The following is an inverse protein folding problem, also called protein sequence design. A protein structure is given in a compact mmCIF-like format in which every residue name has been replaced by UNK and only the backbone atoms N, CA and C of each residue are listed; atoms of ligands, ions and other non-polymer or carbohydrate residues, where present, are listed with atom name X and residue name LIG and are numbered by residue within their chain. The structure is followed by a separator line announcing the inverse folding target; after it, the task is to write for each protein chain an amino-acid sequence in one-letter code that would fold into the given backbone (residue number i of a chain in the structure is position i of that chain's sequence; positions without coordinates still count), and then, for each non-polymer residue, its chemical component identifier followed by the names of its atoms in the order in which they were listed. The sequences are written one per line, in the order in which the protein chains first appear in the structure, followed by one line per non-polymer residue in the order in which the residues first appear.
data_IF_617749626054
#
_entry.id   IF_617749626054
#
_cell.length_a   1.000
_cell.length_b   1.000
_cell.length_c   1.000
_cell.angle_alpha   90.00
_cell.angle_beta   90.00
_cell.angle_gamma   90.00
#
_symmetry.space_group_name_H-M   'P 1'
#
loop_
_entity.id
_entity.type
_entity.pdbx_description
1 polymer ?
#
# COMPACT_ATOMS: atom_id res chain seq x y z
N UNK A 1 -5.32 2.81 -2.60
CA UNK A 1 -4.62 2.95 -1.11
C UNK A 1 -3.60 1.04 -1.25
N UNK A 2 -2.63 1.64 -0.18
CA UNK A 2 -1.96 0.09 -0.11
C UNK A 2 -2.77 -1.02 0.63
N UNK A 3 -2.93 -1.70 0.07
CA UNK A 3 -3.69 -2.89 0.13
C UNK A 3 -3.06 -4.28 0.86
N UNK A 4 -2.81 -3.62 2.61
CA UNK A 4 -2.25 -4.14 3.47
C UNK A 4 -3.09 -4.30 4.82
N UNK A 5 -3.02 -5.18 4.89
CA UNK A 5 -3.13 -6.46 6.16
C UNK A 5 -3.30 -5.39 7.55
N UNK A 6 -4.27 -5.39 8.45
CA UNK A 6 -3.69 -4.46 9.98
C UNK A 6 -4.13 -5.40 10.65
N UNK A 7 -2.77 -5.27 11.67
CA UNK A 7 -3.01 -6.74 12.88
C UNK A 7 -2.68 -5.52 14.34
N UNK A 8 -3.91 -5.34 15.18
CA UNK A 8 -4.09 -4.39 16.34
C UNK A 8 -3.99 -5.57 17.40
N UNK A 9 -2.76 -5.32 17.77
CA UNK A 9 -1.92 -5.80 19.01
C UNK A 9 -1.69 -4.96 20.09
N UNK A 10 -1.42 -5.81 21.24
CA UNK A 10 -1.23 -5.19 22.67
C UNK A 10 -1.67 -6.22 23.58
N UNK A 11 -1.98 -6.36 24.93
CA UNK A 11 -1.95 -7.33 26.42
C UNK A 11 -3.20 -7.06 26.29
N UNK A 12 -3.89 -8.45 26.82
CA UNK A 12 -5.52 -8.61 27.45
C UNK A 12 -6.04 -7.23 28.12
N UNK A 13 -7.05 -7.26 27.91
CA UNK A 13 -8.10 -5.90 28.21
C UNK A 13 -7.83 -4.37 27.40
N UNK A 14 -6.70 -4.65 26.47
CA UNK A 14 -6.33 -3.43 25.91
C UNK A 14 -7.44 -2.85 25.06
N UNK A 15 -8.14 -3.39 24.27
CA UNK A 15 -9.30 -3.08 23.82
C UNK A 15 -9.08 -3.71 22.02
N UNK A 16 -8.43 -4.43 21.50
CA UNK A 16 -8.00 -4.90 20.30
C UNK A 16 -9.14 -5.35 19.88
N UNK A 17 -10.04 -6.03 19.70
CA UNK A 17 -11.30 -6.81 19.27
C UNK A 17 -11.92 -5.30 18.83
N UNK A 18 -12.27 -4.72 19.85
CA UNK A 18 -13.40 -3.33 20.09
C UNK A 18 -12.51 -2.01 18.40
N UNK A 19 -11.01 -2.16 18.79
CA UNK A 19 -10.23 -1.12 17.93
C UNK A 19 -10.14 -1.65 17.11
N UNK A 20 -10.01 -2.99 16.41
CA UNK A 20 -10.46 -3.56 15.12
C UNK A 20 -11.50 -3.75 14.62
N UNK A 21 -12.55 -4.04 15.01
CA UNK A 21 -13.99 -3.60 14.14
C UNK A 21 -14.24 -2.21 14.20
N UNK A 22 -13.51 -1.29 14.64
CA UNK A 22 -13.83 -0.27 14.37
C UNK A 22 -12.91 0.36 13.15
N UNK A 23 -11.92 -0.20 12.72
CA UNK A 23 -10.79 -0.06 11.67
C UNK A 23 -11.18 -0.93 10.72
N UNK A 24 -12.13 -1.92 11.09
CA UNK A 24 -12.62 -3.14 10.03
C UNK A 24 -13.85 -1.71 9.21
N UNK A 25 -14.46 -1.37 10.09
CA UNK A 25 -16.04 -0.79 9.38
C UNK A 25 -15.16 0.43 9.15
N UNK A 26 -14.44 1.41 9.35
CA UNK A 26 -14.03 2.85 9.07
C UNK A 26 -13.20 2.39 7.63
N UNK A 27 -12.63 1.32 7.41
CA UNK A 27 -12.10 1.01 6.30
C UNK A 27 -12.45 -0.04 5.30
N UNK A 28 -13.92 -0.32 5.56
CA UNK A 28 -14.48 -1.40 5.09
C UNK A 28 -13.86 -2.85 4.74
N UNK A 29 -13.24 -3.02 5.54
CA UNK A 29 -12.07 -4.12 5.75
C UNK A 29 -13.09 -5.33 6.36
N UNK A 30 -12.94 -6.65 6.38
CA UNK A 30 -13.38 -8.16 7.20
C UNK A 30 -12.66 -7.72 8.28
N UNK A 31 -13.12 -7.89 9.55
CA UNK A 31 -12.15 -8.35 11.11
C UNK A 31 -12.20 -9.69 11.39
N UNK A 32 -11.27 -10.24 11.83
CA UNK A 32 -10.87 -11.67 12.53
C UNK A 32 -10.50 -11.38 14.09
N UNK A 33 -11.18 -11.88 15.38
CA UNK A 33 -10.45 -12.56 16.19
C UNK A 33 -9.43 -13.25 15.89
N UNK A 34 -7.87 -13.07 16.33
CA UNK A 34 -6.86 -13.89 16.26
C UNK A 34 -7.00 -15.19 17.29
N UNK A 35 -7.86 -15.05 18.32
CA UNK A 35 -8.22 -16.02 18.98
C UNK A 35 -8.37 -17.27 18.33
N UNK A 36 -9.81 -17.01 17.76
CA UNK A 36 -10.80 -18.11 17.15
C UNK A 36 -9.98 -18.99 16.15
N UNK A 37 -8.70 -18.20 16.06
CA UNK A 37 -7.51 -19.24 15.34
C UNK A 37 -6.69 -20.46 16.09
N UNK A 38 -6.70 -20.36 17.01
CA UNK A 38 -6.26 -21.12 18.05
C UNK A 38 -6.76 -22.54 17.82
N UNK A 39 -5.38 -23.24 17.87
CA UNK A 39 -6.00 -24.54 17.63
C UNK A 39 -6.17 -25.22 19.42
N UNK A 40 -6.96 -26.37 19.31
CA UNK A 40 -7.41 -27.01 20.44
C UNK A 40 -7.11 -27.29 21.59
N UNK A 41 -5.23 -27.63 21.52
CA UNK A 41 -4.76 -27.85 22.46
C UNK A 41 -4.12 -26.67 23.48
N UNK A 42 -3.93 -25.68 22.72
CA UNK A 42 -4.14 -24.10 23.55
C UNK A 42 -4.79 -23.30 23.69
N UNK A 43 -6.31 -23.67 23.49
CA UNK A 43 -7.55 -23.40 24.26
C UNK A 43 -7.67 -23.69 25.10
N UNK A 44 -7.22 -25.16 25.45
CA UNK A 44 -7.62 -25.92 26.22
C UNK A 44 -6.14 -25.50 27.52
N UNK A 45 -5.21 -25.34 26.83
CA UNK A 45 -3.94 -24.75 28.07
C UNK A 45 -4.18 -23.84 28.94
N UNK A 46 -4.80 -22.51 28.09
CA UNK A 46 -5.46 -21.59 28.35
C UNK A 46 -6.10 -21.68 29.71
N UNK A 47 -6.94 -22.39 28.95
CA UNK A 47 -8.43 -22.47 29.43
C UNK A 47 -7.90 -23.26 31.38
N UNK A 48 -7.07 -23.77 31.68
CA UNK A 48 -6.39 -24.24 32.40
C UNK A 48 -5.72 -23.04 33.43
N UNK A 49 -5.63 -21.97 32.71
CA UNK A 49 -4.71 -20.59 33.51
C UNK A 49 -3.49 -21.04 33.34
N UNK A 50 -2.40 -21.51 31.82
CA UNK A 50 -1.82 -21.95 31.92
C UNK A 50 -0.69 -21.39 30.56
N UNK A 51 0.07 -20.30 30.56
CA UNK A 51 0.72 -19.39 29.91
C UNK A 51 1.23 -20.96 28.42
N UNK A 52 0.94 -20.09 27.06
CA UNK A 52 0.96 -20.72 26.47
C UNK A 52 2.75 -20.60 26.19
N UNK A 53 3.86 -21.57 25.27
CA UNK A 53 4.80 -21.19 24.65
C UNK A 53 5.42 -20.36 23.73
N UNK A 54 5.86 -20.54 22.84
CA UNK A 54 6.85 -19.82 21.79
C UNK A 54 6.52 -21.34 20.88
N UNK A 55 6.78 -22.65 21.58
CA UNK A 55 6.46 -23.83 19.93
C UNK A 55 4.73 -23.64 20.06
N UNK A 56 4.53 -23.48 21.48
CA UNK A 56 2.40 -23.49 21.18
C UNK A 56 1.89 -22.39 20.19
N UNK A 57 2.57 -21.31 19.97
CA UNK A 57 1.98 -19.98 19.54
C UNK A 57 2.21 -20.70 17.59
N UNK A 58 3.92 -21.15 17.69
CA UNK A 58 4.53 -21.10 16.06
C UNK A 58 3.32 -21.18 15.22
N UNK A 59 2.56 -22.42 15.18
CA UNK A 59 1.48 -22.88 14.31
C UNK A 59 0.53 -21.66 14.26
N UNK A 60 -0.21 -21.06 15.21
CA UNK A 60 -1.20 -20.23 15.30
C UNK A 60 -0.88 -18.96 14.70
N UNK A 61 0.25 -18.53 14.77
CA UNK A 61 0.81 -17.11 13.95
C UNK A 61 1.10 -17.63 12.40
N UNK A 62 1.39 -18.97 12.55
CA UNK A 62 1.53 -19.12 10.64
C UNK A 62 0.04 -19.24 9.93
N UNK A 63 -1.28 -19.76 10.96
CA UNK A 63 -2.42 -19.41 10.30
C UNK A 63 -2.58 -18.07 10.09
N UNK A 64 -2.42 -17.90 10.68
CA UNK A 64 -3.01 -16.03 10.94
C UNK A 64 -2.10 -15.08 9.90
N UNK A 65 -0.88 -15.63 9.67
CA UNK A 65 -0.12 -14.90 8.22
C UNK A 65 -0.63 -15.32 6.83
N UNK A 66 -0.80 -16.89 7.15
CA UNK A 66 -1.19 -17.50 5.78
C UNK A 66 -2.80 -16.95 5.30
N UNK A 67 -3.56 -16.61 6.54
CA UNK A 67 -4.70 -15.84 6.33
C UNK A 67 -5.08 -14.43 6.11
N UNK A 68 -3.86 -13.51 6.07
CA UNK A 68 -3.62 -12.24 5.99
C UNK A 68 -3.37 -12.07 4.42
N UNK A 69 -2.36 -13.20 3.80
CA UNK A 69 -1.61 -13.24 2.57
C UNK A 69 -2.60 -13.30 1.78
N UNK A 70 -3.55 -14.45 2.21
CA UNK A 70 -4.47 -15.04 1.22
C UNK A 70 -5.43 -14.12 0.74
N UNK A 71 -5.87 -13.02 2.05
CA UNK A 71 -6.86 -12.36 1.64
C UNK A 71 -6.42 -10.71 1.03
N UNK A 72 -5.24 -10.79 1.23
CA UNK A 72 -3.89 -9.79 0.32
C UNK A 72 -4.52 -9.81 -1.28
N UNK A 73 -4.09 -11.29 -1.38
CA UNK A 73 -3.75 -11.92 -2.71
C UNK A 73 -5.21 -11.92 -3.46
N UNK A 74 -6.40 -11.46 -2.81
CA UNK A 74 -7.94 -11.37 -3.45
C UNK A 74 -7.65 -10.46 -3.29
N UNK A 75 -7.21 -9.01 -3.18
CA UNK A 75 -7.57 -7.68 -3.22
C UNK A 75 -8.63 -7.03 -1.83
N UNK A 76 -8.72 -8.13 -0.75
CA UNK A 76 -9.62 -7.88 0.54
C UNK A 76 -8.95 -8.13 1.70
N UNK A 77 -7.69 -6.98 2.10
CA UNK A 77 -7.03 -6.70 3.09
C UNK A 77 -8.23 -6.85 4.31
N UNK A 78 -7.28 -7.38 5.57
CA UNK A 78 -8.10 -7.52 6.55
C UNK A 78 -7.70 -6.96 7.80
N UNK A 79 -8.59 -6.76 8.99
CA UNK A 79 -8.56 -6.29 10.12
C UNK A 79 -8.09 -7.31 11.57
N UNK A 80 -7.11 -7.80 11.58
CA UNK A 80 -6.84 -9.06 12.85
C UNK A 80 -6.47 -8.69 13.94
N UNK A 81 -7.27 -8.99 14.83
CA UNK A 81 -7.20 -8.62 16.75
C UNK A 81 -5.81 -10.02 17.12
N UNK A 82 -5.14 -9.42 16.66
CA UNK A 82 -3.54 -10.45 17.72
C UNK A 82 -2.86 -9.72 18.92
N UNK A 83 -2.37 -10.40 20.04
CA UNK A 83 -1.72 -10.22 21.05
C UNK A 83 -0.35 -9.66 20.40
N UNK A 84 0.74 -10.48 19.35
CA UNK A 84 1.92 -9.89 18.98
C UNK A 84 3.03 -9.56 19.84
N UNK A 85 2.72 -9.79 21.16
CA UNK A 85 3.99 -9.48 21.90
C UNK A 85 5.70 -9.32 21.94
N UNK A 86 5.79 -10.62 20.94
CA UNK A 86 7.31 -10.51 20.69
C UNK A 86 7.38 -9.69 19.47
N UNK A 87 8.65 -9.21 19.28
CA UNK A 87 9.16 -8.88 17.68
C UNK A 87 9.32 -10.54 17.23
N UNK A 88 9.64 -11.40 17.37
CA UNK A 88 9.89 -12.76 16.96
C UNK A 88 8.08 -12.90 16.61
N UNK A 89 7.11 -12.76 17.26
CA UNK A 89 5.49 -12.88 16.72
C UNK A 89 5.11 -12.09 15.79
N UNK A 90 5.89 -10.77 15.45
CA UNK A 90 5.61 -9.87 14.99
C UNK A 90 6.34 -9.96 13.41
N UNK A 91 7.07 -10.42 13.81
CA UNK A 91 8.46 -10.52 12.29
C UNK A 91 7.54 -12.74 12.01
N UNK A 92 7.25 -13.28 12.22
CA UNK A 92 6.46 -14.75 11.84
C UNK A 92 5.04 -13.89 11.26
N UNK A 93 4.45 -12.61 11.68
CA UNK A 93 3.48 -12.35 10.79
C UNK A 93 3.94 -11.71 9.33
N UNK A 94 4.56 -11.37 9.65
CA UNK A 94 5.43 -10.58 8.04
C UNK A 94 5.61 -11.61 7.17
N UNK A 95 5.12 -11.33 6.19
CA UNK A 95 5.78 -11.56 4.97
C UNK A 95 5.86 -10.51 3.90
N UNK A 96 6.98 -10.68 3.23
CA UNK A 96 7.29 -9.28 2.44
C UNK A 96 7.21 -7.99 3.22
N UNK A 97 6.58 -6.91 2.61
CA UNK A 97 6.33 -5.55 3.71
C UNK A 97 5.85 -6.24 5.10
N UNK A 98 4.97 -6.78 4.98
CA UNK A 98 4.03 -7.46 6.20
C UNK A 98 2.55 -6.67 6.44
N UNK A 99 2.14 -6.74 7.50
CA UNK A 99 0.85 -5.97 7.86
C UNK A 99 1.61 -4.67 8.34
N UNK A 100 0.59 -3.74 8.09
CA UNK A 100 0.37 -2.41 9.59
C UNK A 100 0.10 -2.95 10.75
N UNK A 101 1.20 -2.56 11.73
CA UNK A 101 0.66 -2.98 12.70
C UNK A 101 0.06 -1.40 14.09
N UNK A 102 -0.72 -2.01 14.59
CA UNK A 102 -1.08 -0.96 15.54
C UNK A 102 -1.34 -0.92 16.64
N UNK A 103 -0.23 -0.80 17.94
CA UNK A 103 -0.04 -1.47 19.07
C UNK A 103 -1.12 -0.46 19.70
N UNK A 104 -1.84 -0.88 20.69
CA UNK A 104 -2.48 -0.41 21.73
C UNK A 104 -2.15 -0.53 23.18
N UNK A 105 -1.64 0.68 23.27
CA UNK A 105 -0.53 0.69 24.85
C UNK A 105 -1.38 1.45 25.92
N UNK A 106 -1.27 0.83 26.96
CA UNK A 106 -2.40 0.52 28.13
C UNK A 106 -1.60 0.22 29.66
N UNK A 107 -1.80 1.04 30.55
CA UNK A 107 -1.22 0.77 31.97
C UNK A 107 -1.59 -0.44 32.87
N UNK A 108 -1.04 -0.99 33.37
CA UNK A 108 -1.47 -2.33 33.86
C UNK A 108 -2.50 -2.07 34.89
N UNK A 109 -2.76 -1.11 35.06
CA UNK A 109 -3.86 -0.67 36.29
C UNK A 109 -5.38 -0.86 35.87
N UNK A 110 -5.51 0.16 34.61
CA UNK A 110 -6.12 0.41 33.24
C UNK A 110 -6.29 -0.96 32.94
N UNK A 111 -5.33 -2.29 32.42
CA UNK A 111 -5.65 -3.27 31.91
C UNK A 111 -6.81 -4.16 32.92
N UNK A 112 -5.99 -4.37 34.22
CA UNK A 112 -6.70 -5.01 35.27
C UNK A 112 -8.39 -4.51 35.58
N UNK A 113 -8.08 -3.10 35.60
CA UNK A 113 -9.39 -2.60 35.98
C UNK A 113 -10.79 -3.08 34.83
N UNK A 114 -10.38 -2.72 33.74
CA UNK A 114 -11.05 -3.37 32.62
C UNK A 114 -11.28 -4.78 32.57
N UNK A 115 -10.18 -5.55 32.89
CA UNK A 115 -10.85 -6.95 32.53
C UNK A 115 -11.77 -7.41 33.72
N UNK A 116 -11.89 -6.92 35.28
CA UNK A 116 -12.73 -6.95 36.39
C UNK A 116 -13.93 -6.75 36.33
N UNK A 117 -14.33 -5.80 35.46
CA UNK A 117 -15.62 -4.95 35.15
C UNK A 117 -15.84 -5.87 33.83
N UNK A 118 -15.70 -6.96 33.10
CA UNK A 118 -15.97 -7.66 32.04
C UNK A 118 -16.76 -8.59 32.97
N UNK A 119 -18.18 -8.94 32.51
CA UNK A 119 -18.74 -10.00 33.65
C UNK A 119 -18.82 -11.21 32.67
N UNK A 120 -18.07 -11.42 31.71
CA UNK A 120 -18.16 -12.94 30.78
C UNK A 120 -16.61 -12.78 30.35
N UNK A 121 -15.94 -13.78 31.06
CA UNK A 121 -14.64 -14.42 30.49
C UNK A 121 -13.57 -13.40 31.39
N UNK A 122 -14.00 -14.21 32.71
CA UNK A 122 -12.45 -14.11 33.95
C UNK A 122 -11.04 -14.81 33.25
N UNK A 123 -10.25 -13.52 32.90
CA UNK A 123 -9.19 -14.05 32.49
C UNK A 123 -8.50 -14.07 34.26
N UNK A 124 -7.63 -14.78 34.54
CA UNK A 124 -7.14 -14.96 35.50
C UNK A 124 -5.62 -13.79 35.73
N UNK A 125 -5.59 -13.33 36.68
CA UNK A 125 -4.78 -11.92 36.97
C UNK A 125 -3.08 -12.35 36.90
N UNK A 126 -2.76 -13.34 36.75
CA UNK A 126 -1.61 -14.35 37.14
C UNK A 126 -1.37 -13.91 34.98
N UNK A 127 -2.47 -14.14 34.31
CA UNK A 127 -2.21 -14.46 32.91
C UNK A 127 -2.00 -13.13 32.19
N UNK A 128 -2.74 -11.73 32.71
CA UNK A 128 -1.82 -10.61 33.08
C UNK A 128 -0.99 -10.31 33.13
N UNK A 129 -0.83 -10.43 34.20
CA UNK A 129 1.10 -10.27 34.41
C UNK A 129 1.78 -10.94 33.41
N UNK A 130 1.72 -12.22 32.94
CA UNK A 130 2.45 -12.85 32.20
C UNK A 130 2.70 -11.84 30.77
N UNK A 131 1.56 -11.48 30.33
CA UNK A 131 1.72 -11.07 29.29
C UNK A 131 2.37 -9.35 28.88
N UNK A 132 2.11 -8.52 30.41
CA UNK A 132 3.13 -7.73 30.61
C UNK A 132 4.61 -7.67 30.41
N UNK A 133 5.02 -9.01 31.27
CA UNK A 133 6.75 -9.51 31.61
C UNK A 133 7.05 -9.90 30.32
N UNK A 134 5.89 -10.24 29.28
CA UNK A 134 5.98 -10.89 27.55
C UNK A 134 6.54 -10.01 26.60
N UNK A 135 5.80 -8.37 27.08
CA UNK A 135 5.71 -7.52 26.14
C UNK A 135 6.81 -6.83 25.53
N UNK A 136 6.99 -6.98 24.53
CA UNK A 136 8.30 -6.14 23.53
C UNK A 136 7.60 -5.29 22.73
N UNK A 137 7.65 -3.97 23.57
CA UNK A 137 7.14 -2.64 23.48
C UNK A 137 7.83 -2.83 21.53
N UNK A 138 6.73 -2.39 20.51
CA UNK A 138 7.41 -2.24 19.08
C UNK A 138 7.78 -0.98 18.46
N UNK A 139 9.11 -0.67 18.19
CA UNK A 139 8.86 0.69 17.65
C UNK A 139 8.61 0.93 16.24
N UNK A 140 8.17 0.06 15.30
CA UNK A 140 7.68 -0.62 13.89
C UNK A 140 5.94 -0.27 14.09
N UNK A 141 5.49 -0.17 15.12
CA UNK A 141 4.10 0.04 14.99
C UNK A 141 3.34 1.32 15.10
N UNK A 142 2.25 1.63 14.72
CA UNK A 142 1.29 2.52 15.14
C UNK A 142 1.38 2.75 16.34
N UNK A 143 1.50 3.66 17.58
CA UNK A 143 1.06 3.40 18.94
C UNK A 143 -0.40 4.23 18.98
N UNK A 144 -0.86 3.74 19.90
CA UNK A 144 -1.90 4.72 20.15
C UNK A 144 -2.13 4.45 21.58
N UNK A 145 -2.41 5.58 22.37
CA UNK A 145 -2.56 5.09 23.76
C UNK A 145 -3.76 4.90 24.51
N UNK A 146 -3.93 3.65 24.66
CA UNK A 146 -5.27 2.93 25.03
C UNK A 146 -6.20 3.24 26.46
N UNK A 147 -4.95 3.83 27.00
CA UNK A 147 -5.63 4.68 28.79
C UNK A 147 -6.80 5.81 28.58
N UNK A 148 -6.99 6.30 27.18
CA UNK A 148 -8.30 6.83 26.83
C UNK A 148 -9.44 6.51 26.97
N UNK A 149 -10.20 7.36 26.98
CA UNK A 149 -11.88 6.71 26.58
C UNK A 149 -11.93 6.66 25.05
N UNK A 150 -12.96 4.92 25.39
CA UNK A 150 -12.85 4.71 24.09
C UNK A 150 -13.01 5.27 23.16
N UNK A 151 -14.25 6.45 22.51
CA UNK A 151 -14.21 7.35 21.79
C UNK A 151 -13.12 7.71 21.35
N UNK A 152 -12.48 8.64 21.76
CA UNK A 152 -10.90 8.97 21.92
C UNK A 152 -9.97 7.95 21.12
N UNK A 153 -9.73 7.02 21.53
CA UNK A 153 -8.88 6.05 21.28
C UNK A 153 -9.12 5.42 20.11
N UNK A 154 -10.54 5.23 19.40
CA UNK A 154 -10.82 5.16 18.31
C UNK A 154 -10.85 5.69 17.13
N UNK A 155 -10.99 7.02 17.56
CA UNK A 155 -11.27 8.41 16.64
C UNK A 155 -9.14 8.04 16.15
N UNK A 156 -8.40 7.96 17.33
CA UNK A 156 -7.47 8.04 17.32
C UNK A 156 -6.44 7.10 15.93
N UNK A 157 -6.82 5.93 16.36
CA UNK A 157 -6.35 4.46 15.75
C UNK A 157 -6.70 4.82 14.10
N UNK A 158 -7.94 5.17 13.87
CA UNK A 158 -8.35 5.47 12.49
C UNK A 158 -7.77 6.55 11.68
N UNK A 159 -7.70 7.79 12.82
CA UNK A 159 -6.73 8.94 11.68
C UNK A 159 -5.37 8.64 11.74
N UNK A 160 -5.18 7.70 12.66
CA UNK A 160 -3.01 7.27 12.73
C UNK A 160 -2.94 6.38 11.32
N UNK A 161 -3.91 4.98 11.30
CA UNK A 161 -3.87 4.15 10.18
C UNK A 161 -4.62 4.75 8.79
N UNK A 162 -5.38 5.32 8.80
CA UNK A 162 -5.76 6.28 7.49
C UNK A 162 -4.21 7.30 7.22
N UNK A 163 -3.55 7.90 8.05
CA UNK A 163 -2.49 8.75 7.87
C UNK A 163 -1.44 7.94 7.15
N UNK A 164 -0.97 6.71 7.79
CA UNK A 164 0.27 5.78 7.22
C UNK A 164 0.00 4.99 5.76
N UNK A 165 -1.21 4.77 5.66
CA UNK A 165 -1.84 4.37 4.28
C UNK A 165 -1.87 4.94 3.06
N UNK A 166 -1.51 6.63 3.51
CA UNK A 166 -1.67 7.67 2.74
C UNK A 166 -0.27 7.91 2.55
N UNK A 167 0.40 7.78 3.66
CA UNK A 167 2.32 8.27 2.74
C UNK A 167 2.78 6.75 2.43
N UNK A 168 2.46 5.96 2.30
CA UNK A 168 3.11 4.72 2.00
C UNK A 168 2.37 5.22 0.24
N UNK A 169 1.37 6.00 -0.91
CA UNK A 169 1.40 6.16 -1.87
C UNK A 169 2.90 7.00 -2.17
N UNK A 170 3.24 6.39 -3.36
CA UNK A 170 4.68 7.14 -3.65
C UNK A 170 4.23 9.20 -4.52
N UNK A 171 4.41 9.63 -3.20
CA UNK A 171 4.65 11.02 -3.67
C UNK A 171 5.90 11.84 -3.32
N UNK A 172 6.77 12.29 -3.97
CA UNK A 172 6.94 12.92 -5.24
C UNK A 172 7.40 12.21 -6.38
N UNK A 173 7.90 11.44 -6.54
CA UNK A 173 7.75 10.92 -7.76
C UNK A 173 7.06 11.58 -8.83
N UNK A 174 5.80 10.88 -8.71
CA UNK A 174 4.91 11.15 -10.21
C UNK A 174 4.54 12.51 -9.86
N UNK A 175 4.51 13.41 -9.29
CA UNK A 175 4.52 15.08 -9.09
C UNK A 175 5.53 15.35 -10.19
N UNK A 176 7.13 15.39 -9.60
CA UNK A 176 8.21 15.54 -9.74
C UNK A 176 8.19 15.15 -11.62
N UNK A 177 7.85 13.91 -11.88
CA UNK A 177 7.62 13.44 -13.21
C UNK A 177 6.91 14.03 -14.30
N UNK A 178 5.65 14.73 -13.22
CA UNK A 178 4.78 15.20 -14.45
C UNK A 178 5.05 17.06 -14.33
N UNK A 179 5.91 17.32 -13.49
CA UNK A 179 6.37 18.66 -13.63
C UNK A 179 7.31 18.64 -14.67
N UNK A 180 8.42 17.74 -14.53
CA UNK A 180 9.54 18.00 -15.64
C UNK A 180 8.92 17.25 -16.92
N UNK A 181 7.90 16.96 -17.10
CA UNK A 181 7.20 16.31 -18.27
C UNK A 181 6.48 17.62 -19.20
N UNK A 182 6.39 18.22 -18.00
CA UNK A 182 5.16 19.68 -18.27
C UNK A 182 6.26 20.77 -19.29
N UNK A 183 7.15 20.76 -18.04
CA UNK A 183 8.65 21.73 -18.19
C UNK A 183 9.03 21.48 -20.35
N UNK A 184 9.06 19.85 -20.22
CA UNK A 184 9.63 19.49 -21.21
C UNK A 184 8.68 19.52 -22.65
N UNK A 185 7.10 19.37 -22.40
CA UNK A 185 6.89 19.63 -23.29
C UNK A 185 6.74 21.95 -24.11
N UNK A 186 6.81 22.43 -23.11
CA UNK A 186 6.80 23.78 -22.74
C UNK A 186 7.87 24.50 -23.35
N UNK A 187 8.86 23.65 -23.12
CA UNK A 187 9.91 23.85 -23.61
C UNK A 187 10.57 23.51 -25.73
N UNK A 188 10.04 22.24 -25.39
CA UNK A 188 9.71 21.97 -27.15
C UNK A 188 8.79 22.93 -27.87
N UNK A 189 7.30 23.56 -27.14
CA UNK A 189 6.59 24.07 -28.20
C UNK A 189 7.75 25.41 -28.50
N UNK A 190 8.27 26.12 -27.27
CA UNK A 190 9.18 27.38 -27.16
C UNK A 190 10.23 27.29 -28.60
N UNK A 191 10.90 25.80 -28.48
CA UNK A 191 11.37 25.56 -29.47
C UNK A 191 11.12 25.56 -30.84
N UNK A 192 9.69 25.27 -31.19
CA UNK A 192 9.13 25.30 -32.29
C UNK A 192 9.09 26.72 -32.77
N UNK A 193 7.93 27.43 -31.72
CA UNK A 193 7.38 28.77 -32.13
C UNK A 193 8.72 30.02 -32.48
N UNK A 194 9.90 29.76 -31.83
CA UNK A 194 11.00 30.99 -31.81
C UNK A 194 11.68 30.21 -31.71
N UNK A 195 12.68 29.41 -32.76
CA UNK A 195 13.62 28.76 -33.19
C UNK A 195 15.23 30.15 -32.75
N UNK A 196 15.03 31.24 -33.50
CA UNK A 196 15.99 32.11 -32.98
C UNK A 196 16.11 32.96 -31.76
N UNK A 197 15.87 32.29 -30.65
CA UNK A 197 15.44 32.91 -29.55
C UNK A 197 16.25 31.85 -28.17
N UNK A 198 17.16 30.77 -28.64
CA UNK A 198 17.23 29.50 -27.96
C UNK A 198 18.96 29.16 -28.07
N UNK A 199 19.56 29.97 -26.74
CA UNK A 199 21.11 29.59 -26.96
C UNK A 199 21.80 28.20 -26.77
N UNK A 200 22.25 27.71 -27.50
CA UNK A 200 23.15 26.44 -27.44
C UNK A 200 23.00 25.99 -25.68
N UNK A 201 23.40 27.05 -24.53
CA UNK A 201 23.20 26.20 -23.51
C UNK A 201 21.44 25.88 -22.52
N UNK A 202 20.53 26.27 -23.05
CA UNK A 202 19.90 25.35 -23.32
C UNK A 202 19.29 24.17 -23.67
N UNK A 203 20.24 24.01 -24.61
CA UNK A 203 20.00 22.23 -25.04
C UNK A 203 20.65 21.54 -23.86
N UNK A 204 22.04 21.50 -23.76
CA UNK A 204 23.06 21.34 -22.68
C UNK A 204 22.37 20.85 -21.33
N UNK A 205 21.31 21.90 -20.64
CA UNK A 205 20.93 21.44 -19.22
C UNK A 205 19.59 20.44 -20.01
N UNK A 206 19.27 20.47 -20.95
CA UNK A 206 17.78 19.49 -21.01
C UNK A 206 18.38 18.25 -21.12
N UNK A 207 19.65 18.07 -21.84
CA UNK A 207 19.75 16.45 -21.91
C UNK A 207 20.61 15.97 -20.69
N UNK A 208 21.28 17.03 -19.85
CA UNK A 208 22.17 16.53 -18.36
C UNK A 208 20.55 16.11 -17.53
N UNK A 209 19.48 16.47 -17.56
CA UNK A 209 18.00 16.60 -17.00
C UNK A 209 17.51 15.42 -16.92
N UNK A 210 17.13 15.00 -18.72
CA UNK A 210 17.21 13.76 -18.93
C UNK A 210 17.68 12.45 -18.63
N UNK A 211 19.44 12.82 -18.56
CA UNK A 211 20.09 12.12 -18.53
C UNK A 211 20.02 11.05 -17.26
N UNK A 212 20.69 12.43 -16.06
CA UNK A 212 20.11 11.97 -14.99
C UNK A 212 18.82 11.68 -14.00
N UNK A 213 17.68 12.13 -14.65
CA UNK A 213 16.34 10.94 -14.33
C UNK A 213 16.93 9.38 -14.88
N UNK A 214 16.86 9.26 -15.76
CA UNK A 214 17.22 7.99 -16.66
C UNK A 214 18.17 7.35 -15.78
N UNK A 215 19.39 7.61 -15.06
CA UNK A 215 20.17 6.96 -13.96
C UNK A 215 19.54 6.55 -12.80
N UNK A 216 18.71 7.63 -12.43
CA UNK A 216 18.15 7.29 -11.19
C UNK A 216 17.20 6.45 -10.29
N UNK A 217 16.27 5.92 -12.04
CA UNK A 217 15.18 5.00 -12.15
C UNK A 217 15.33 3.44 -12.06
N UNK A 218 16.39 3.27 -12.34
CA UNK A 218 16.97 1.60 -12.73
C UNK A 218 16.25 0.45 -13.62
N UNK A 219 16.69 -0.32 -14.25
CA UNK A 219 16.45 -0.58 -15.54
C UNK A 219 15.26 -1.42 -16.08
N UNK A 220 14.49 -1.39 -15.10
CA UNK A 220 12.65 -1.98 -14.90
C UNK A 220 11.77 -0.51 -15.34
N UNK A 221 12.02 0.60 -14.95
CA UNK A 221 11.21 1.55 -14.94
C UNK A 221 11.75 2.14 -16.68
N UNK A 222 13.43 2.21 -16.57
CA UNK A 222 13.61 2.75 -18.00
C UNK A 222 12.97 2.02 -19.10
N UNK A 223 12.27 0.93 -19.07
CA UNK A 223 11.88 -0.02 -20.25
C UNK A 223 10.40 0.88 -20.51
N UNK A 224 9.27 0.90 -19.22
CA UNK A 224 8.42 1.55 -19.22
C UNK A 224 8.32 3.18 -19.50
N UNK A 225 9.46 3.88 -19.40
CA UNK A 225 9.24 5.16 -19.55
C UNK A 225 9.43 5.42 -20.71
N UNK A 226 10.77 4.41 -21.61
CA UNK A 226 11.23 4.24 -22.87
C UNK A 226 9.44 3.97 -23.73
N UNK A 227 9.02 3.55 -23.10
CA UNK A 227 7.75 2.94 -24.27
C UNK A 227 6.52 3.90 -24.11
N UNK A 228 6.78 4.60 -23.07
CA UNK A 228 5.88 5.64 -22.95
C UNK A 228 6.57 6.87 -23.63
N UNK A 229 7.49 7.17 -23.68
CA UNK A 229 7.94 8.04 -25.06
C UNK A 229 7.90 7.81 -26.46
N UNK A 230 8.25 6.81 -26.38
CA UNK A 230 7.87 6.01 -27.74
C UNK A 230 6.37 6.56 -28.46
N UNK A 231 5.71 5.80 -27.17
CA UNK A 231 4.10 6.51 -27.83
C UNK A 231 3.82 7.89 -27.99
N UNK A 232 4.28 8.78 -27.02
CA UNK A 232 3.75 10.60 -27.60
C UNK A 232 4.63 11.27 -27.93
N UNK A 233 6.25 10.19 -28.67
CA UNK A 233 6.39 10.62 -29.96
C UNK A 233 5.38 10.47 -31.21
N UNK A 234 4.93 8.94 -30.85
CA UNK A 234 4.15 8.76 -32.17
C UNK A 234 3.03 9.45 -32.12
N UNK A 235 2.00 9.76 -30.94
CA UNK A 235 1.05 10.73 -30.92
C UNK A 235 1.22 12.38 -31.53
N UNK A 236 2.33 12.40 -31.16
CA UNK A 236 2.95 14.12 -31.72
C UNK A 236 3.26 14.40 -33.09
N UNK A 237 3.68 13.03 -33.42
CA UNK A 237 3.76 13.09 -34.82
C UNK A 237 2.66 12.78 -35.47
N UNK A 238 1.99 11.84 -35.20
CA UNK A 238 0.72 11.75 -36.03
C UNK A 238 -0.21 13.22 -35.94
N UNK A 239 0.10 13.89 -34.96
CA UNK A 239 -0.48 15.01 -34.47
C UNK A 239 -0.07 16.46 -35.96
N UNK A 240 1.51 16.07 -35.63
CA UNK A 240 1.85 16.87 -36.75
C UNK A 240 1.74 16.44 -38.33
N UNK A 241 1.64 15.24 -38.58
CA UNK A 241 1.56 14.87 -39.73
C UNK A 241 0.03 15.51 -40.54
N UNK A 242 -0.96 15.33 -39.35
CA UNK A 242 -2.17 16.23 -40.09
C UNK A 242 -2.22 17.37 -39.54
N UNK A 243 -1.81 18.14 -38.55
CA UNK A 243 -1.63 19.64 -39.29
C UNK A 243 -1.03 19.75 -40.72
N UNK A 244 0.40 19.23 -41.09
CA UNK A 244 0.93 19.48 -42.19
C UNK A 244 -0.03 19.41 -43.35
N UNK A 245 -1.36 18.05 -43.17
CA UNK A 245 -1.84 17.54 -44.61
C UNK A 245 -2.91 18.44 -44.57
N UNK A 246 -3.67 19.17 -43.31
CA UNK A 246 -4.42 19.94 -43.34
C UNK A 246 -3.88 21.53 -43.72
N UNK A 247 -2.46 22.19 -43.36
CA UNK A 247 -2.10 23.14 -44.38
C UNK A 247 -2.29 23.19 -45.77
N UNK A 248 -1.42 21.60 -45.75
CA UNK A 248 -1.44 20.92 -47.52
C UNK A 248 -2.84 21.31 -47.86
N UNK A 249 -3.98 21.27 -47.41
CA UNK A 249 -5.71 21.09 -48.05
C UNK A 249 -5.90 22.20 -48.20
N UNK A 250 -5.24 23.26 -47.41
CA UNK A 250 -5.68 24.42 -47.50
C UNK A 250 -5.09 25.13 -48.86
N UNK A 251 -4.41 24.62 -49.84
CA UNK A 251 -3.83 25.28 -51.10
C UNK A 251 -4.77 24.45 -52.37
N UNK A 252 -5.28 23.23 -52.25
CA UNK A 252 -5.82 22.34 -53.01
C UNK A 252 -6.71 21.23 -52.52
N UNK A 253 -8.17 20.88 -53.61
CA UNK A 253 -9.58 20.94 -52.89
C UNK A 253 -9.51 19.15 -52.34
N UNK A 254 -10.32 19.10 -51.32
CA UNK A 254 -11.15 17.66 -50.56
C UNK A 254 -11.39 16.36 -52.14
N UNK A 255 -10.83 15.57 -51.64
CA UNK A 255 -10.53 14.15 -50.64
C UNK A 255 -10.46 13.15 -51.20
N UNK A 256 -9.32 12.49 -50.12
CA UNK A 256 -9.77 11.06 -49.31
C UNK A 256 -8.16 10.61 -48.65
N UNK A 257 -8.54 11.07 -46.86
CA UNK A 257 -7.88 10.13 -46.53
C UNK A 257 -8.59 10.00 -44.68
N UNK A 258 -9.23 8.78 -44.70
CA UNK A 258 -9.04 8.45 -43.03
C UNK A 258 -9.24 7.11 -43.41
N UNK A 259 -7.82 6.30 -43.15
CA UNK A 259 -7.31 6.41 -41.98
C UNK A 259 -6.22 5.01 -41.93
N UNK A 260 -5.58 6.14 -40.94
CA UNK A 260 -4.23 5.92 -40.06
C UNK A 260 -4.19 5.52 -38.26
N UNK A 261 -5.20 6.31 -37.97
CA UNK A 261 -5.12 6.35 -36.47
C UNK A 261 -6.65 5.17 -36.30
N UNK A 262 -7.23 4.77 -36.76
CA UNK A 262 -8.06 3.51 -36.62
C UNK A 262 -6.88 2.32 -36.25
N UNK A 263 -5.98 2.37 -37.00
CA UNK A 263 -5.10 1.08 -37.50
C UNK A 263 -3.97 0.77 -36.26
N UNK A 264 -4.00 2.26 -35.65
CA UNK A 264 -2.96 2.10 -34.77
C UNK A 264 -3.53 1.79 -33.40
N UNK A 265 -4.91 1.98 -33.20
CA UNK A 265 -5.51 1.92 -32.05
C UNK A 265 -6.00 0.32 -31.80
N UNK A 266 -6.34 -0.05 -32.94
CA UNK A 266 -6.58 -1.38 -33.08
C UNK A 266 -5.57 -2.90 -32.81
N UNK A 267 -4.26 -2.35 -33.23
CA UNK A 267 -3.06 -2.44 -32.96
C UNK A 267 -2.70 -2.90 -31.82
N UNK A 268 -2.74 -1.60 -30.99
CA UNK A 268 -2.69 -1.32 -29.89
C UNK A 268 -3.33 -2.28 -28.27
N UNK A 269 -4.82 -2.40 -28.77
CA UNK A 269 -5.79 -3.36 -28.63
C UNK A 269 -5.14 -4.76 -28.65
N UNK A 270 -4.69 -5.02 -29.62
CA UNK A 270 -4.87 -6.47 -30.27
C UNK A 270 -3.22 -7.17 -28.80
N UNK A 271 -2.31 -6.10 -29.16
CA UNK A 271 -0.80 -6.28 -28.37
C UNK A 271 -0.94 -6.76 -26.57
N UNK A 272 -1.92 -6.10 -26.18
CA UNK A 272 -2.95 -5.54 -24.79
C UNK A 272 -3.18 -7.20 -24.28
N UNK A 273 -3.91 -7.99 -25.56
CA UNK A 273 -4.58 -9.10 -25.31
C UNK A 273 -3.89 -10.40 -25.12
N UNK A 274 -2.44 -10.59 -25.79
CA UNK A 274 -1.92 -11.51 -25.92
C UNK A 274 -1.05 -11.46 -25.03
N UNK A 275 -0.25 -10.78 -24.21
CA UNK A 275 0.84 -10.51 -23.43
C UNK A 275 0.47 -10.99 -22.32
N UNK A 276 -0.92 -10.28 -21.69
CA UNK A 276 -1.29 -11.23 -20.35
C UNK A 276 -1.86 -11.97 -19.95
N UNK A 277 -2.03 -12.99 -21.42
CA UNK A 277 -2.45 -14.25 -21.08
C UNK A 277 -0.96 -15.30 -21.32
N UNK A 278 0.17 -14.79 -22.01
CA UNK A 278 1.15 -15.92 -21.66
C UNK A 278 2.06 -15.45 -20.35
N UNK A 279 1.60 -14.70 -19.62
CA UNK A 279 2.19 -14.22 -18.54
C UNK A 279 1.73 -14.93 -16.90
N UNK A 280 0.65 -15.40 -16.93
CA UNK A 280 -0.52 -16.10 -16.21
C UNK A 280 -0.19 -17.59 -16.38
N UNK A 281 0.61 -18.17 -17.10
CA UNK A 281 1.31 -19.89 -17.08
C UNK A 281 2.65 -19.85 -16.80
N UNK A 282 3.35 -19.29 -16.69
CA UNK A 282 4.62 -19.35 -16.32
C UNK A 282 4.81 -18.83 -14.54
#
# INVERSE_FOLDING_TARGET
MAEVSIVVMGVAGCGKTTIGKSLAEALSYPFYDGDDFHPEPNVEKMSRGESLTDTDRAGWLSSLRDLMATNESNGTPIVVACSALKASYRKALSTGEGPLFVFLDISHETADARLKARTEHFMPASLVQSQFDTLERPSEAILVDSNKPLEEVQETAVAAVRKAMVQELPTPVYVNAVLSFIVAILTTIALIAAPSLISWWALGGYAFTLFSTLLFFGRKFAYWYVIFLLAIVTIIGCSLTTIILFRSQTNDGLMAIVPITIISIVMYGRLRTRSVRNWLED
#
